data_IF_268033691566
#
_entry.id   IF_268033691566
#
_cell.length_a   1.000
_cell.length_b   1.000
_cell.length_c   1.000
_cell.angle_alpha   90.00
_cell.angle_beta   90.00
_cell.angle_gamma   90.00
#
_symmetry.space_group_name_H-M   'P 1'
#
loop_
_entity.id
_entity.type
_entity.pdbx_description
1 polymer ?
#
# COMPACT_ATOMS: atom_id res chain seq x y z
N UNK A 1 -11.13 -4.75 15.47
CA UNK A 1 -10.27 -4.80 14.05
C UNK A 1 -10.83 -3.58 13.54
N UNK A 2 -10.03 -2.26 13.12
CA UNK A 2 -10.14 -1.09 12.75
C UNK A 2 -9.61 -1.16 10.92
N UNK A 3 -10.95 -0.73 10.30
CA UNK A 3 -10.91 -0.35 8.92
C UNK A 3 -10.97 0.97 8.82
N UNK A 4 -10.64 1.17 7.68
CA UNK A 4 -10.77 2.92 7.07
C UNK A 4 -12.57 2.86 7.14
N UNK A 5 -13.35 4.12 6.77
CA UNK A 5 -14.58 4.19 6.60
C UNK A 5 -15.12 3.99 5.35
N UNK A 6 -16.34 3.28 4.81
CA UNK A 6 -16.51 3.15 3.50
C UNK A 6 -16.59 3.98 2.82
N UNK A 7 -16.31 5.37 2.93
CA UNK A 7 -16.26 6.27 2.14
C UNK A 7 -14.36 6.37 1.94
N UNK A 8 -13.54 5.69 3.08
CA UNK A 8 -12.77 5.90 1.80
C UNK A 8 -12.25 4.56 1.24
N UNK A 9 -13.17 3.56 1.61
CA UNK A 9 -12.40 2.49 1.02
C UNK A 9 -13.28 2.57 -0.74
N UNK A 10 -14.04 3.26 -0.97
CA UNK A 10 -14.73 3.61 -2.26
C UNK A 10 -13.76 4.48 -2.83
N UNK A 11 -13.38 5.28 -2.44
CA UNK A 11 -12.19 6.10 -3.06
C UNK A 11 -10.97 5.30 -3.06
N UNK A 12 -10.39 4.73 -2.70
CA UNK A 12 -9.54 4.13 -3.08
C UNK A 12 -9.97 2.94 -3.92
N UNK A 13 -10.87 1.86 -4.21
CA UNK A 13 -11.31 1.16 -5.63
C UNK A 13 -11.80 2.42 -6.53
N UNK A 14 -11.83 3.21 -6.29
CA UNK A 14 -12.18 4.32 -7.65
C UNK A 14 -10.73 4.69 -8.40
N UNK A 15 -9.94 5.45 -7.20
CA UNK A 15 -9.18 6.19 -7.88
C UNK A 15 -7.91 5.41 -7.97
N UNK A 16 -7.51 5.50 -9.83
CA UNK A 16 -6.15 4.92 -10.31
C UNK A 16 -5.14 5.22 -9.32
N UNK A 17 -4.80 6.05 -9.29
CA UNK A 17 -3.32 7.10 -8.46
C UNK A 17 -3.73 7.64 -7.45
N UNK A 18 -2.85 7.66 -6.19
CA UNK A 18 -3.10 8.66 -5.27
C UNK A 18 -1.54 8.79 -4.78
N UNK A 19 -1.55 10.15 -3.96
CA UNK A 19 -0.03 10.56 -3.56
C UNK A 19 0.01 10.16 -2.35
N UNK A 20 1.00 9.21 -2.00
CA UNK A 20 1.74 8.63 -0.94
C UNK A 20 3.42 9.52 -0.31
N UNK A 21 2.66 9.83 0.96
CA UNK A 21 3.92 11.04 1.83
C UNK A 21 4.63 9.92 3.00
N UNK A 22 5.60 10.23 2.53
CA UNK A 22 6.40 9.34 3.97
C UNK A 22 7.45 9.97 4.56
N UNK A 23 8.05 9.43 5.51
CA UNK A 23 9.07 10.70 6.30
C UNK A 23 10.38 9.85 6.02
N UNK A 24 11.73 10.67 5.96
CA UNK A 24 12.69 10.19 5.68
C UNK A 24 13.56 9.75 7.02
N UNK A 25 14.05 8.55 6.33
CA UNK A 25 14.54 7.54 7.69
C UNK A 25 15.44 8.69 8.72
N UNK A 26 16.63 9.44 8.11
CA UNK A 26 17.59 9.98 8.42
C UNK A 26 16.90 11.49 9.28
N UNK A 27 16.36 12.19 8.57
CA UNK A 27 15.97 13.72 8.54
C UNK A 27 14.38 14.00 8.88
N UNK A 28 13.66 13.07 8.75
CA UNK A 28 12.06 12.65 9.06
C UNK A 28 11.25 13.88 7.74
N UNK A 29 12.22 14.18 7.06
CA UNK A 29 11.16 15.02 5.76
C UNK A 29 10.42 14.49 5.24
N UNK A 30 9.40 15.31 4.66
CA UNK A 30 8.33 14.00 4.47
C UNK A 30 8.65 14.43 2.36
N UNK A 31 8.48 12.83 1.88
CA UNK A 31 8.23 12.79 0.77
C UNK A 31 7.37 12.14 0.32
N UNK A 32 6.99 12.43 -1.01
CA UNK A 32 5.79 12.14 -1.49
C UNK A 32 5.90 11.46 -3.20
N UNK A 33 5.15 10.78 -3.34
CA UNK A 33 5.33 9.96 -4.78
C UNK A 33 3.73 9.38 -4.91
N UNK A 34 3.86 9.44 -6.11
CA UNK A 34 1.98 8.70 -7.26
C UNK A 34 2.34 7.47 -7.43
N UNK A 35 1.42 6.73 -6.81
CA UNK A 35 1.24 5.10 -6.36
C UNK A 35 0.08 4.65 -6.96
N UNK A 36 -0.05 2.88 -7.20
CA UNK A 36 -1.69 2.63 -7.55
C UNK A 36 -2.10 2.00 -6.22
N UNK A 37 -2.84 1.60 -5.70
CA UNK A 37 -3.46 1.41 -4.36
C UNK A 37 -4.74 0.30 -4.85
N UNK A 38 -5.03 -0.63 -3.94
CA UNK A 38 -5.74 -1.65 -4.32
C UNK A 38 -6.76 -1.92 -2.72
N UNK A 39 -7.78 -2.14 -2.96
CA UNK A 39 -8.76 -2.41 -1.76
C UNK A 39 -9.30 -3.76 -2.22
N UNK A 40 -9.64 -5.00 -1.05
CA UNK A 40 -10.31 -6.06 -1.48
C UNK A 40 -11.93 -5.59 -0.45
N UNK A 41 -11.88 -4.53 -0.43
CA UNK A 41 -13.37 -4.01 0.26
C UNK A 41 -13.69 -3.71 1.86
N UNK A 42 -12.04 -4.18 2.48
CA UNK A 42 -12.11 -4.53 3.90
C UNK A 42 -10.56 -3.92 4.03
N UNK A 43 -9.52 -4.30 3.68
CA UNK A 43 -8.39 -3.52 3.59
C UNK A 43 -7.70 -2.64 2.61
N UNK A 44 -6.88 -1.92 2.82
CA UNK A 44 -6.03 -1.30 1.88
C UNK A 44 -5.08 -1.96 1.48
N UNK A 45 -4.03 -1.78 0.63
CA UNK A 45 -3.08 -2.20 -0.07
C UNK A 45 -2.39 -1.55 -0.46
N UNK A 46 -0.72 -1.77 -0.42
CA UNK A 46 -0.24 -0.55 -1.49
C UNK A 46 0.90 -1.58 -1.45
N UNK A 47 1.89 -1.89 -2.55
CA UNK A 47 3.12 -2.18 -3.05
C UNK A 47 4.06 -1.60 -3.85
N UNK A 48 5.52 -1.48 -3.85
CA UNK A 48 6.47 -1.12 -4.65
C UNK A 48 6.76 -2.45 -5.28
N UNK A 49 6.78 -1.88 -7.41
CA UNK A 49 6.91 -2.84 -7.80
C UNK A 49 8.21 -3.28 -8.53
N UNK A 50 9.02 -2.29 -7.30
CA UNK A 50 10.34 -2.37 -8.30
C UNK A 50 10.85 -3.21 -6.64
N UNK A 51 10.15 -3.50 -5.16
CA UNK A 51 10.95 -4.11 -4.31
C UNK A 51 11.05 -2.74 -3.52
N UNK A 52 11.82 -3.56 -2.53
CA UNK A 52 12.18 -2.83 -0.93
C UNK A 52 13.33 -1.90 -1.79
N UNK A 53 13.27 -2.04 -2.81
CA UNK A 53 14.88 -0.56 -3.50
C UNK A 53 14.91 0.43 -3.43
N UNK A 54 13.33 1.21 -3.43
CA UNK A 54 12.86 2.21 -3.46
C UNK A 54 12.78 2.81 -1.84
N UNK A 55 12.78 4.27 -2.00
CA UNK A 55 12.90 4.67 -1.09
C UNK A 55 11.72 5.05 0.08
N UNK A 56 10.57 5.01 -0.70
CA UNK A 56 9.09 5.08 0.43
C UNK A 56 8.71 3.69 0.88
N UNK A 57 9.18 2.48 0.36
CA UNK A 57 9.10 1.31 0.99
C UNK A 57 9.96 1.19 2.18
N UNK A 58 10.85 1.78 2.00
CA UNK A 58 12.86 1.64 2.95
C UNK A 58 11.79 2.80 4.19
N UNK A 59 11.06 4.04 3.69
CA UNK A 59 10.76 4.65 4.57
C UNK A 59 10.00 4.31 5.87
N UNK A 60 8.97 3.23 4.92
CA UNK A 60 7.93 2.43 5.50
C UNK A 60 8.19 1.71 6.76
N UNK A 61 9.08 1.13 6.41
CA UNK A 61 9.85 0.08 7.17
C UNK A 61 10.48 0.47 8.47
N UNK A 62 11.01 1.99 8.40
CA UNK A 62 11.93 2.30 9.29
C UNK A 62 10.52 3.40 10.48
N UNK A 63 9.81 4.10 9.44
CA UNK A 63 8.67 4.69 10.02
C UNK A 63 7.33 4.56 9.60
N UNK A 64 6.61 3.74 10.26
CA UNK A 64 5.23 3.03 9.57
C UNK A 64 4.18 3.80 9.04
N UNK A 65 3.92 5.31 9.62
CA UNK A 65 3.12 6.70 9.38
C UNK A 65 3.72 7.40 8.30
N UNK A 66 2.45 7.76 7.45
CA UNK A 66 1.95 7.73 6.62
C UNK A 66 0.65 8.78 6.38
N UNK A 67 0.36 9.68 5.28
CA UNK A 67 -0.92 10.28 4.51
C UNK A 67 -1.06 9.71 3.58
N UNK A 68 -2.41 9.61 2.63
CA UNK A 68 -2.58 9.25 1.20
C UNK A 68 -3.61 10.43 0.80
N UNK A 69 -3.28 11.04 0.20
CA UNK A 69 -4.24 12.36 -0.72
C UNK A 69 -4.97 11.40 -1.44
N UNK A 70 -5.66 11.29 -1.42
CA UNK A 70 -6.84 10.57 -2.52
C UNK A 70 -8.20 11.59 -2.12
N UNK A 71 -9.00 11.79 -3.67
CA UNK A 71 -10.74 12.14 -3.45
C UNK A 71 -10.77 13.75 -2.65
N UNK A 72 -9.20 14.60 -3.20
CA UNK A 72 -9.30 15.51 -2.41
C UNK A 72 -9.08 15.49 -0.76
N UNK A 73 -9.02 14.39 -0.33
CA UNK A 73 -8.50 14.49 1.03
C UNK A 73 -7.37 14.12 1.66
N UNK A 74 -6.94 14.10 2.90
CA UNK A 74 -6.06 13.94 3.24
C UNK A 74 -6.08 12.57 4.26
N UNK A 75 -5.47 11.39 3.97
CA UNK A 75 -5.79 9.99 5.07
C UNK A 75 -4.74 9.73 5.96
N UNK A 76 -4.65 9.63 7.48
CA UNK A 76 -3.64 9.73 7.61
C UNK A 76 -3.61 7.96 7.70
N UNK A 77 -2.30 7.23 7.84
CA UNK A 77 -2.36 5.69 8.19
C UNK A 77 -1.24 5.26 8.37
N UNK A 78 -1.01 3.97 9.11
CA UNK A 78 -0.36 3.25 9.91
C UNK A 78 0.21 2.00 8.71
N UNK A 79 1.45 1.68 8.15
CA UNK A 79 1.55 0.07 7.38
C UNK A 79 1.95 -0.47 8.13
N UNK A 80 1.78 -1.58 7.70
CA UNK A 80 1.91 -2.91 7.83
C UNK A 80 2.63 -3.84 6.99
N UNK A 81 3.68 -4.31 6.94
CA UNK A 81 4.38 -5.03 5.75
C UNK A 81 4.07 -6.10 6.09
N UNK A 82 3.66 -6.75 4.72
CA UNK A 82 3.02 -7.86 4.84
C UNK A 82 4.36 -9.03 4.75
N UNK A 83 4.13 -9.97 4.99
CA UNK A 83 5.29 -10.74 5.38
C UNK A 83 4.80 -12.32 4.56
N UNK A 84 3.51 -12.35 5.05
CA UNK A 84 2.48 -13.43 5.14
C UNK A 84 2.57 -13.93 3.49
N UNK A 85 3.67 -15.21 3.14
CA UNK A 85 3.19 -15.32 1.41
C UNK A 85 1.95 -15.18 0.53
N UNK A 86 1.06 -15.91 1.47
CA UNK A 86 -0.39 -16.46 0.79
C UNK A 86 -1.21 -14.62 0.72
N UNK A 87 -0.80 -13.95 2.15
CA UNK A 87 -1.15 -12.34 2.26
C UNK A 87 -0.75 -11.75 0.76
N UNK A 88 0.50 -12.01 0.51
CA UNK A 88 1.13 -11.20 -0.14
C UNK A 88 0.49 -11.54 -1.15
N UNK A 89 0.68 -12.30 -1.60
CA UNK A 89 -0.34 -12.68 -2.98
C UNK A 89 -1.40 -12.82 -3.21
N UNK A 90 -2.27 -12.66 -2.19
CA UNK A 90 -3.92 -12.21 -2.23
C UNK A 90 -3.18 -10.77 -2.67
N UNK A 91 -2.59 -9.74 -2.06
CA UNK A 91 -3.08 -8.38 -2.72
C UNK A 91 -2.39 -7.94 -3.99
N UNK A 92 -1.79 -8.85 -3.94
CA UNK A 92 -1.16 -8.90 -5.74
C UNK A 92 -2.48 -9.26 -6.98
N UNK A 93 -2.97 -10.22 -6.36
CA UNK A 93 -4.45 -10.58 -7.23
C UNK A 93 -5.64 -9.42 -7.50
N UNK A 94 -5.55 -8.35 -6.77
CA UNK A 94 -6.41 -7.43 -6.60
C UNK A 94 -6.12 -6.56 -7.75
N UNK A 95 -4.91 -6.24 -7.98
CA UNK A 95 -4.16 -5.59 -9.00
C UNK A 95 -4.87 -5.91 -10.46
N UNK A 96 -5.21 -6.77 -10.65
CA UNK A 96 -5.06 -7.35 -12.44
C UNK A 96 -6.97 -7.05 -12.33
N UNK A 97 -7.81 -6.76 -11.45
CA UNK A 97 -9.35 -6.44 -11.93
C UNK A 97 -9.35 -5.10 -11.82
N UNK A 98 -8.23 -4.11 -11.61
CA UNK A 98 -8.21 -2.74 -11.12
C UNK A 98 -7.72 -2.32 -12.50
N UNK A 99 -6.04 -2.94 -12.51
CA UNK A 99 -4.98 -2.05 -13.40
C UNK A 99 -4.66 -2.89 -14.82
N UNK A 100 -5.40 -3.91 -15.23
CA UNK A 100 -5.04 -5.27 -15.63
C UNK A 100 -4.06 -6.20 -15.68
N UNK A 101 -3.17 -6.63 -16.40
CA UNK A 101 -2.94 -8.09 -16.28
C UNK A 101 -1.02 -7.55 -16.12
N UNK A 102 -1.01 -6.12 -15.81
CA UNK A 102 0.35 -6.08 -15.79
C UNK A 102 1.34 -6.45 -14.49
N UNK A 103 0.39 -7.02 -13.44
CA UNK A 103 0.49 -7.26 -12.42
C UNK A 103 0.50 -8.44 -11.76
N UNK A 104 1.05 -9.90 -11.92
CA UNK A 104 0.90 -11.64 -12.27
C UNK A 104 1.41 -11.07 -10.34
N UNK A 105 0.55 -11.93 -9.57
CA UNK A 105 1.05 -12.60 -8.73
C UNK A 105 2.07 -14.01 -8.63
N UNK A 106 2.58 -14.27 -7.93
CA UNK A 106 3.15 -15.61 -7.80
C UNK A 106 2.66 -16.80 -7.97
N UNK A 107 2.81 -18.13 -8.01
CA UNK A 107 2.43 -19.17 -7.78
C UNK A 107 2.80 -19.42 -6.25
N UNK A 108 2.24 -20.69 -5.58
CA UNK A 108 2.64 -20.84 -4.43
C UNK A 108 4.05 -22.00 -4.56
N UNK A 109 3.95 -22.17 -5.67
CA UNK A 109 5.38 -22.83 -6.18
C UNK A 109 6.95 -22.00 -6.55
N UNK A 110 6.45 -20.44 -6.32
CA UNK A 110 7.51 -19.75 -6.40
C UNK A 110 7.61 -18.73 -6.00
N UNK A 111 8.93 -17.91 -5.68
CA UNK A 111 9.03 -17.17 -4.50
C UNK A 111 8.43 -15.90 -4.79
N UNK A 112 8.35 -14.86 -3.70
CA UNK A 112 7.65 -14.32 -4.37
C UNK A 112 8.05 -12.78 -5.02
N UNK A 113 7.23 -12.16 -5.59
CA UNK A 113 7.93 -11.22 -6.69
C UNK A 113 8.67 -10.19 -5.97
N UNK A 114 9.46 -9.36 -6.62
CA UNK A 114 10.09 -7.63 -6.12
C UNK A 114 8.89 -7.30 -5.32
N UNK A 115 7.72 -7.05 -5.92
CA UNK A 115 6.68 -6.19 -5.66
C UNK A 115 5.48 -6.61 -4.48
N UNK A 116 5.48 -8.21 -4.68
CA UNK A 116 5.08 -9.09 -3.25
C UNK A 116 5.66 -8.80 -1.77
N UNK A 117 7.29 -8.80 -2.35
CA UNK A 117 8.34 -8.85 -1.18
C UNK A 117 7.95 -6.88 -0.55
N UNK A 118 7.58 -6.59 -1.33
CA UNK A 118 7.63 -4.77 -0.50
C UNK A 118 5.79 -4.53 -0.48
N UNK A 119 5.44 -5.13 -0.38
CA UNK A 119 4.03 -4.84 -0.09
C UNK A 119 3.78 -4.43 1.35
N UNK A 120 2.57 -3.58 1.64
CA UNK A 120 1.95 -3.23 2.82
C UNK A 120 0.33 -3.20 2.44
N UNK A 121 0.02 -3.40 4.50
CA UNK A 121 -1.41 -2.98 4.19
C UNK A 121 -0.97 -1.66 5.25
N UNK A 122 -2.05 -0.67 4.86
CA UNK A 122 -2.49 0.30 5.33
C UNK A 122 -3.06 0.70 6.58
N UNK A 123 -3.45 1.11 7.69
CA UNK A 123 -4.61 0.67 8.89
C UNK A 123 -4.72 2.27 9.04
N UNK A 124 -6.03 2.47 9.08
CA UNK A 124 -6.44 3.75 9.97
C UNK A 124 -5.81 4.02 10.61
N UNK A 125 -5.19 5.54 10.88
CA UNK A 125 -4.62 6.39 13.34
C UNK A 125 -5.58 6.27 13.74
N UNK A 126 -5.89 5.99 14.73
CA UNK A 126 -6.71 5.93 15.64
C UNK A 126 -6.73 7.31 15.65
N UNK A 127 -7.63 8.14 15.34
CA UNK A 127 -7.71 10.03 15.55
C UNK A 127 -8.94 9.71 15.97
N UNK A 128 -8.69 9.54 17.63
CA UNK A 128 -9.88 9.51 18.83
C UNK A 128 -9.95 11.18 19.56
#
# INVERSE_FOLDING_TARGET
MKQFPEDVLDAVAKEKEVRLTTYGRKTGKETSVTIWIVTDGDKVYIRSGQGLKRHWPKNLLARPEGTLQLDGRSVSFKSRHITEPAEARHSSKLYGPKYGSSVKPSSESEPLTPGEQAAFELLPTNVS
#
